data_IF_526914630647
#
_entry.id   IF_526914630647
#
_cell.length_a   1.000
_cell.length_b   1.000
_cell.length_c   1.000
_cell.angle_alpha   90.00
_cell.angle_beta   90.00
_cell.angle_gamma   90.00
#
_symmetry.space_group_name_H-M   'P 1'
#
loop_
_entity.id
_entity.type
_entity.pdbx_description
1 polymer ?
#
# COMPACT_ATOMS: atom_id res chain seq x y z
N UNK A 1 -3.63 -27.96 7.82
CA UNK A 1 -5.15 -26.55 7.49
C UNK A 1 -3.28 -25.56 6.97
N UNK A 2 -3.10 -25.37 5.52
CA UNK A 2 -2.13 -24.16 5.15
C UNK A 2 -2.58 -23.07 5.89
N UNK A 3 -1.08 -22.82 6.57
CA UNK A 3 -1.73 -21.62 6.97
C UNK A 3 -1.34 -19.82 6.21
N UNK A 4 -2.91 -19.23 6.48
CA UNK A 4 -3.14 -18.36 5.81
C UNK A 4 -2.06 -17.12 5.45
N UNK A 5 -2.01 -16.39 4.25
CA UNK A 5 -0.66 -15.69 4.13
C UNK A 5 -1.05 -14.33 5.50
N UNK A 6 -0.34 -13.38 5.72
CA UNK A 6 -0.32 -12.21 6.21
C UNK A 6 0.84 -11.32 5.95
N UNK A 7 0.33 -10.28 4.99
CA UNK A 7 1.30 -9.59 4.13
C UNK A 7 0.80 -7.43 5.18
N UNK A 8 1.69 -7.49 4.63
CA UNK A 8 2.18 -6.44 5.38
C UNK A 8 1.75 -5.42 3.75
N UNK A 9 1.09 -4.58 3.10
CA UNK A 9 1.29 -3.59 2.29
C UNK A 9 1.67 -1.76 3.08
N UNK A 10 2.45 -1.77 1.98
CA UNK A 10 2.61 0.24 2.41
C UNK A 10 2.32 0.77 0.79
N UNK A 11 2.19 1.55 0.89
CA UNK A 11 1.75 2.78 -0.02
C UNK A 11 2.16 4.46 0.43
N UNK A 12 3.39 5.11 -0.58
CA UNK A 12 4.14 5.94 -0.68
C UNK A 12 4.27 6.89 -2.02
N UNK A 13 2.90 6.85 -2.91
CA UNK A 13 3.34 7.05 -4.50
C UNK A 13 3.40 8.50 -4.60
N UNK A 14 2.70 8.94 -3.82
CA UNK A 14 2.29 10.60 -3.71
C UNK A 14 2.33 11.40 -2.40
N UNK A 15 1.20 11.42 -2.08
CA UNK A 15 0.65 12.73 -0.79
C UNK A 15 0.33 11.60 0.46
N UNK A 16 -0.06 10.29 -0.26
CA UNK A 16 -0.72 10.01 1.50
C UNK A 16 0.35 8.58 1.86
N UNK A 17 0.59 8.23 3.06
CA UNK A 17 1.05 7.54 3.94
C UNK A 17 0.25 6.57 4.11
N UNK A 18 0.09 5.14 3.64
CA UNK A 18 -0.39 4.21 4.66
C UNK A 18 0.15 2.99 4.28
N UNK A 19 -0.55 2.11 5.34
CA UNK A 19 -0.02 1.09 5.67
C UNK A 19 -1.60 -0.34 6.03
N UNK A 20 -1.30 -1.40 5.59
CA UNK A 20 -2.23 -2.04 5.75
C UNK A 20 -1.82 -3.64 6.16
N UNK A 21 -2.48 -4.19 6.74
CA UNK A 21 -2.40 -5.89 7.10
C UNK A 21 -3.53 -6.81 6.06
N UNK A 22 -3.03 -7.78 5.12
CA UNK A 22 -4.12 -8.52 4.48
C UNK A 22 -3.57 -9.82 4.72
N UNK A 23 -4.94 -10.40 5.10
CA UNK A 23 -4.83 -11.78 4.87
C UNK A 23 -5.81 -12.50 3.88
N UNK A 24 -6.12 -13.58 4.04
CA UNK A 24 -7.50 -14.37 3.34
C UNK A 24 -8.53 -15.61 4.22
N UNK A 25 -9.53 -15.42 4.12
CA UNK A 25 -10.52 -16.09 4.35
C UNK A 25 -10.33 -17.85 3.99
N UNK A 26 -10.95 -18.62 4.43
CA UNK A 26 -11.50 -20.28 4.18
C UNK A 26 -11.63 -20.48 2.24
N UNK A 27 -12.17 -19.54 1.44
CA UNK A 27 -12.66 -19.34 0.20
C UNK A 27 -11.22 -18.95 -0.74
N UNK A 28 -10.17 -18.09 0.09
CA UNK A 28 -9.15 -16.59 -0.83
C UNK A 28 -9.19 -15.92 -1.14
N UNK A 29 -10.62 -15.36 -0.50
CA UNK A 29 -10.94 -13.81 -0.84
C UNK A 29 -10.16 -13.13 0.52
N UNK A 30 -9.59 -11.90 -0.03
CA UNK A 30 -9.05 -10.91 0.55
C UNK A 30 -9.53 -10.64 1.74
N UNK A 31 -8.74 -10.55 2.77
CA UNK A 31 -9.15 -10.14 4.38
C UNK A 31 -8.57 -8.70 4.65
N UNK A 32 -9.21 -7.28 4.41
CA UNK A 32 -8.76 -6.62 5.18
C UNK A 32 -8.62 -6.19 6.61
N UNK A 33 -7.71 -6.59 7.50
CA UNK A 33 -7.28 -6.62 9.10
C UNK A 33 -7.03 -4.83 9.52
N UNK A 34 -6.62 -4.27 8.99
CA UNK A 34 -6.15 -2.79 9.43
C UNK A 34 -6.06 -2.46 7.95
N UNK A 35 -6.10 -0.73 7.62
CA UNK A 35 -5.99 0.08 6.92
C UNK A 35 -5.71 1.29 7.15
N UNK A 36 -4.40 1.40 7.47
CA UNK A 36 -4.28 3.21 8.47
C UNK A 36 -3.80 4.10 7.04
N UNK A 37 -4.52 5.29 7.04
CA UNK A 37 -4.07 6.09 5.70
C UNK A 37 -4.19 7.33 6.77
N UNK A 38 -2.54 8.23 6.71
CA UNK A 38 -2.52 9.59 6.54
C UNK A 38 -2.07 11.03 5.52
N UNK A 39 -3.02 11.05 4.97
CA UNK A 39 -3.47 12.06 3.85
C UNK A 39 -2.33 13.39 4.16
N UNK A 40 -1.94 13.69 3.53
CA UNK A 40 -1.16 14.81 3.51
C UNK A 40 -1.34 16.39 2.89
N UNK A 41 -2.86 16.27 2.08
CA UNK A 41 -3.70 17.31 1.63
C UNK A 41 -3.78 18.51 2.10
N UNK A 42 -3.58 18.93 3.40
CA UNK A 42 -3.72 20.05 4.16
C UNK A 42 -1.84 20.42 3.62
N UNK A 43 -1.00 20.14 3.88
CA UNK A 43 0.28 20.46 3.38
C UNK A 43 0.46 20.84 2.40
N UNK A 44 -0.06 20.01 1.42
CA UNK A 44 -0.05 20.61 -0.45
C UNK A 44 -1.04 22.10 -0.51
N UNK A 45 -2.09 22.11 0.16
CA UNK A 45 -3.31 23.09 -0.15
C UNK A 45 -2.64 24.16 -0.71
N UNK A 46 -1.78 24.97 0.59
CA UNK A 46 -1.15 26.32 0.15
C UNK A 46 -0.52 26.45 -1.24
N UNK A 47 0.28 25.20 -1.73
CA UNK A 47 1.32 25.16 -3.38
C UNK A 47 0.07 24.82 -4.28
N UNK A 48 -1.33 24.80 -4.32
CA UNK A 48 -1.99 24.35 -5.20
C UNK A 48 -1.79 22.82 -5.95
N UNK A 49 -1.42 22.25 -5.58
CA UNK A 49 -0.22 20.60 -5.89
C UNK A 49 -0.16 19.95 -4.91
N UNK A 50 0.70 18.71 -5.25
CA UNK A 50 1.69 18.15 -4.24
C UNK A 50 3.29 18.73 -4.80
N UNK A 51 3.42 18.74 -3.50
CA UNK A 51 5.36 19.20 -3.47
C UNK A 51 5.91 18.22 -3.41
N UNK A 52 6.72 17.31 -4.01
CA UNK A 52 7.55 15.52 -4.35
C UNK A 52 8.41 16.40 -3.04
N UNK A 53 9.49 16.76 -3.05
CA UNK A 53 9.96 16.92 -1.68
C UNK A 53 9.60 16.92 -0.24
N UNK A 54 8.36 18.26 -0.27
CA UNK A 54 7.41 17.80 1.22
C UNK A 54 6.64 17.03 1.68
N UNK A 55 5.93 16.22 0.46
CA UNK A 55 5.75 14.78 0.75
C UNK A 55 6.46 13.59 0.88
N UNK A 56 7.94 13.82 0.56
CA UNK A 56 8.77 12.97 0.66
C UNK A 56 9.80 12.60 2.07
N UNK A 57 9.58 13.62 2.52
CA UNK A 57 9.63 14.37 4.12
C UNK A 57 8.48 13.89 5.18
N UNK A 58 7.28 14.02 4.71
CA UNK A 58 5.95 13.83 5.68
C UNK A 58 6.06 12.02 5.48
N UNK A 59 6.28 11.08 4.44
CA UNK A 59 6.43 10.31 4.34
C UNK A 59 7.38 9.51 5.63
N UNK A 60 9.06 10.36 5.42
CA UNK A 60 9.80 9.86 6.12
C UNK A 60 9.46 10.09 7.88
N UNK A 61 8.23 10.79 7.75
CA UNK A 61 8.50 11.42 9.43
C UNK A 61 7.09 10.32 9.83
N UNK A 62 6.57 9.75 9.19
CA UNK A 62 5.64 9.17 10.04
C UNK A 62 5.29 7.28 9.27
N UNK A 63 6.27 7.01 8.60
CA UNK A 63 5.88 5.67 8.20
C UNK A 63 6.02 4.94 8.66
N UNK A 64 6.95 4.86 9.95
CA UNK A 64 7.31 3.99 10.76
C UNK A 64 5.93 4.12 11.80
N UNK A 65 5.52 5.04 12.20
CA UNK A 65 4.05 5.39 12.99
C UNK A 65 2.87 4.91 12.53
N UNK A 66 3.03 5.09 10.94
CA UNK A 66 1.67 4.25 10.07
C UNK A 66 1.67 3.02 10.19
N UNK A 67 2.92 1.88 10.30
CA UNK A 67 3.39 0.72 9.98
C UNK A 67 2.92 0.23 11.48
N UNK A 68 3.30 0.88 12.19
CA UNK A 68 3.26 0.37 13.77
C UNK A 68 1.80 0.06 14.42
N UNK A 69 1.47 1.07 14.03
CA UNK A 69 -0.57 1.87 13.85
C UNK A 69 -1.19 0.42 12.90
N UNK A 70 -0.85 0.44 12.15
CA UNK A 70 -1.44 -1.54 11.73
C UNK A 70 -1.21 -1.94 11.54
N UNK A 71 0.19 -2.80 12.35
CA UNK A 71 0.11 -3.68 13.12
C UNK A 71 -0.60 -4.00 14.54
N UNK A 72 -0.80 -2.22 15.43
CA UNK A 72 -1.47 -3.04 16.24
C UNK A 72 -3.14 -3.25 15.82
N UNK A 73 -3.58 -2.16 15.31
CA UNK A 73 -4.76 -2.63 14.78
C UNK A 73 -5.78 -3.69 13.80
N UNK A 74 -4.59 -4.41 13.63
CA UNK A 74 -4.69 -5.57 13.16
C UNK A 74 -4.83 -7.01 14.08
N UNK A 75 -4.83 -6.38 15.24
CA UNK A 75 -4.51 -7.61 16.49
C UNK A 75 -3.23 -8.62 16.24
N UNK A 76 -2.29 -8.69 15.41
CA UNK A 76 -1.51 -9.35 15.01
C UNK A 76 -0.19 -9.44 15.25
N UNK A 77 0.52 -9.67 15.63
CA UNK A 77 2.38 -9.84 16.07
C UNK A 77 3.04 -9.52 14.65
N UNK A 78 4.24 -8.75 15.10
CA UNK A 78 5.19 -8.34 13.89
C UNK A 78 5.98 -9.74 13.41
N UNK A 79 6.06 -10.65 14.07
CA UNK A 79 6.43 -11.99 13.96
C UNK A 79 5.73 -13.19 12.59
N UNK A 80 4.50 -12.55 12.96
CA UNK A 80 3.62 -13.73 12.36
C UNK A 80 3.39 -12.80 10.71
N UNK A 81 3.56 -11.94 10.41
CA UNK A 81 3.81 -11.39 9.13
C UNK A 81 4.53 -12.36 8.28
N UNK A 82 4.43 -12.44 6.83
CA UNK A 82 5.19 -13.84 5.98
C UNK A 82 5.49 -13.08 4.67
N UNK A 83 4.64 -11.88 4.54
CA UNK A 83 5.82 -10.81 3.42
C UNK A 83 5.49 -9.49 3.93
N UNK A 84 6.00 -8.65 3.22
CA UNK A 84 5.96 -7.14 3.08
C UNK A 84 6.04 -6.61 1.59
N UNK A 85 4.61 -6.04 1.43
CA UNK A 85 4.47 -5.50 -0.30
C UNK A 85 4.67 -3.86 0.00
N UNK A 86 5.43 -3.22 -0.77
CA UNK A 86 5.44 -1.65 -1.50
C UNK A 86 5.24 -1.45 -2.82
N UNK A 87 4.67 -0.38 -3.09
CA UNK A 87 4.44 0.13 -4.29
C UNK A 87 5.34 0.60 -4.70
N UNK A 88 5.80 0.34 -6.08
CA UNK A 88 7.18 0.18 -6.74
C UNK A 88 6.74 1.61 -7.89
N UNK A 89 5.62 1.75 -8.28
CA UNK A 89 5.41 2.58 -9.42
C UNK A 89 4.54 2.49 -10.52
N UNK A 90 3.96 3.05 -11.33
CA UNK A 90 4.09 4.73 -11.29
C UNK A 90 3.68 5.43 -10.13
N UNK A 91 4.42 6.73 -10.16
CA UNK A 91 4.67 7.68 -8.52
C UNK A 91 5.56 8.90 -8.66
N UNK A 92 5.53 9.63 -7.66
CA UNK A 92 6.75 10.61 -7.78
C UNK A 92 7.37 9.75 -6.63
N UNK A 93 8.77 9.59 -7.53
CA UNK A 93 10.28 9.04 -7.20
C UNK A 93 10.37 9.39 -6.21
N UNK A 94 11.09 10.25 -5.48
CA UNK A 94 11.12 10.15 -4.11
C UNK A 94 10.22 9.91 -3.12
N UNK A 95 9.06 10.17 -3.64
CA UNK A 95 7.96 9.25 -2.68
C UNK A 95 7.76 7.84 -2.37
N UNK A 96 8.00 7.67 -3.69
CA UNK A 96 8.23 5.72 -3.57
C UNK A 96 9.49 5.48 -2.78
N UNK A 97 10.46 6.00 -3.29
CA UNK A 97 12.09 5.75 -2.48
C UNK A 97 11.92 5.37 -1.20
N UNK A 98 10.93 6.57 -0.52
CA UNK A 98 10.79 5.65 0.82
C UNK A 98 9.67 4.83 1.13
N UNK A 99 8.82 4.50 0.46
CA UNK A 99 8.13 3.18 1.07
C UNK A 99 8.75 1.84 0.20
N UNK A 100 9.63 2.03 -0.52
CA UNK A 100 10.13 0.84 -1.07
C UNK A 100 11.57 0.46 0.00
N UNK A 101 12.13 1.81 0.17
CA UNK A 101 13.76 1.43 1.22
C UNK A 101 12.91 0.84 2.74
N UNK A 102 11.81 1.45 3.03
CA UNK A 102 10.89 1.20 4.50
C UNK A 102 11.12 -0.32 4.28
N UNK A 103 9.78 -0.46 3.09
CA UNK A 103 9.11 -1.96 3.25
C UNK A 103 10.78 -3.02 2.89
N UNK A 104 11.68 -2.95 2.14
CA UNK A 104 12.95 -3.37 1.78
C UNK A 104 13.67 -4.22 3.27
N UNK A 105 14.08 -3.06 4.14
CA UNK A 105 14.64 -2.65 5.67
C UNK A 105 13.79 -3.78 6.38
N UNK A 106 12.42 -3.13 5.94
CA UNK A 106 11.88 -4.16 7.12
C UNK A 106 11.34 -5.83 7.07
N UNK A 107 11.13 -5.92 5.00
CA UNK A 107 11.33 -7.42 5.33
C UNK A 107 12.70 -8.27 5.56
N UNK A 108 13.67 -7.29 5.47
CA UNK A 108 15.19 -7.78 5.55
C UNK A 108 15.13 -8.30 7.76
N UNK A 109 15.02 -7.26 7.86
CA UNK A 109 15.05 -7.31 9.10
C UNK A 109 13.83 -8.95 9.56
N UNK A 110 12.76 -9.02 9.20
CA UNK A 110 12.02 -10.13 9.59
C UNK A 110 12.62 -11.61 8.73
N UNK A 111 13.39 -11.46 7.84
CA UNK A 111 13.85 -11.97 7.45
C UNK A 111 12.28 -13.36 6.17
N UNK A 112 11.74 -12.01 6.14
CA UNK A 112 10.78 -12.28 4.80
C UNK A 112 11.11 -11.68 3.49
N UNK A 113 9.88 -12.41 2.60
CA UNK A 113 10.25 -11.76 1.29
C UNK A 113 9.87 -10.58 0.82
N UNK A 114 10.28 -10.19 0.31
CA UNK A 114 9.59 -8.45 -0.35
C UNK A 114 8.93 -7.93 -1.51
N UNK A 115 7.92 -7.77 -1.67
CA UNK A 115 7.33 -7.72 -2.76
C UNK A 115 6.99 -6.25 -3.60
N UNK A 116 7.85 -6.15 -4.85
CA UNK A 116 7.15 -4.89 -5.39
C UNK A 116 6.40 -5.11 -6.27
N UNK A 117 5.10 -4.01 -5.66
CA UNK A 117 3.57 -4.07 -6.17
C UNK A 117 3.82 -2.47 -7.20
N UNK A 118 3.16 -3.03 -8.63
CA UNK A 118 2.77 -1.86 -9.56
C UNK A 118 1.17 -0.92 -8.95
N UNK A 119 1.80 0.31 -9.23
CA UNK A 119 0.38 0.97 -8.23
C UNK A 119 -0.65 1.00 -8.92
N UNK A 120 -0.73 0.81 -10.57
CA UNK A 120 -2.29 0.87 -11.16
C UNK A 120 -2.55 -0.35 -11.28
N UNK A 121 -1.59 -1.57 -11.31
CA UNK A 121 -2.12 -2.94 -10.81
C UNK A 121 -2.86 -3.22 -9.42
N UNK A 122 -2.39 -2.65 -8.23
CA UNK A 122 -3.01 -2.02 -6.83
C UNK A 122 -4.33 -1.33 -6.89
N UNK A 123 -4.49 -0.60 -8.17
CA UNK A 123 -5.67 0.19 -8.32
C UNK A 123 -6.53 -0.77 -8.89
N UNK A 124 -6.25 -1.88 -10.45
CA UNK A 124 -7.19 -2.54 -10.63
C UNK A 124 -7.41 -3.73 -9.99
N UNK A 125 -6.78 -4.40 -9.20
CA UNK A 125 -6.94 -5.44 -7.73
C UNK A 125 -8.10 -5.16 -6.77
N UNK A 126 -7.79 -3.77 -6.60
CA UNK A 126 -8.81 -2.94 -5.22
C UNK A 126 -10.24 -3.92 -5.30
N UNK A 127 -10.99 -3.41 -6.18
CA UNK A 127 -12.32 -3.49 -6.13
C UNK A 127 -12.36 -4.91 -5.93
N UNK A 128 -11.85 -5.85 -6.25
CA UNK A 128 -11.81 -7.32 -5.62
C UNK A 128 -11.68 -8.12 -3.58
N UNK A 129 -11.04 -6.77 -3.12
CA UNK A 129 -11.55 -6.96 -2.45
C UNK A 129 -12.77 -7.14 -1.42
N UNK A 130 -14.49 -5.93 -1.56
CA UNK A 130 -15.41 -6.03 -1.63
C UNK A 130 -16.02 -6.51 -2.69
N UNK A 131 -15.53 -7.22 -3.64
CA UNK A 131 -16.60 -7.69 -5.04
C UNK A 131 -16.03 -9.05 -5.61
N UNK A 132 -16.69 -9.86 -5.48
CA UNK A 132 -16.98 -10.89 -6.43
C UNK A 132 -16.29 -10.90 -7.99
N UNK A 133 -15.77 -9.99 -8.52
CA UNK A 133 -14.94 -10.09 -9.72
C UNK A 133 -14.44 -11.25 -10.32
N UNK A 134 -15.35 -11.70 -11.41
CA UNK A 134 -14.33 -12.27 -12.63
C UNK A 134 -13.89 -11.96 -13.58
N UNK A 135 -12.64 -12.63 -14.16
CA UNK A 135 -11.73 -11.79 -15.05
C UNK A 135 -12.40 -12.58 -16.41
N UNK A 136 -12.13 -11.84 -17.61
CA UNK A 136 -12.06 -10.52 -17.81
C UNK A 136 -12.60 -9.66 -16.88
N UNK A 137 -12.24 -8.22 -16.46
CA UNK A 137 -13.38 -7.48 -16.05
C UNK A 137 -13.15 -5.79 -16.91
N UNK A 138 -13.91 -5.18 -17.18
CA UNK A 138 -13.39 -3.60 -17.55
C UNK A 138 -13.36 -2.66 -16.63
N UNK A 139 -11.96 -1.99 -16.70
CA UNK A 139 -11.68 -1.28 -15.88
C UNK A 139 -11.37 -0.07 -16.48
N UNK A 140 -11.95 1.36 -15.38
CA UNK A 140 -11.72 2.20 -15.92
C UNK A 140 -11.27 3.40 -14.84
N UNK A 141 -9.77 3.80 -14.60
CA UNK A 141 -8.96 4.50 -13.99
C UNK A 141 -9.19 5.86 -14.50
N UNK A 142 -9.93 6.59 -13.38
CA UNK A 142 -9.80 8.26 -13.65
C UNK A 142 -8.94 8.69 -12.39
N UNK A 143 -7.56 9.29 -12.81
CA UNK A 143 -7.32 10.19 -11.59
C UNK A 143 -6.73 11.49 -12.19
N UNK A 144 -6.30 12.50 -11.47
CA UNK A 144 -5.51 13.86 -11.71
C UNK A 144 -4.28 13.47 -12.62
N UNK A 145 -3.75 12.74 -12.43
CA UNK A 145 -2.40 12.50 -12.59
C UNK A 145 -2.11 11.23 -13.53
N UNK A 146 -3.23 10.16 -13.71
CA UNK A 146 -3.50 9.23 -13.94
C UNK A 146 -4.74 8.78 -14.91
N UNK A 147 -5.09 9.12 -16.29
CA UNK A 147 -6.18 8.30 -16.94
C UNK A 147 -5.90 6.89 -18.11
N UNK A 148 -6.60 6.47 -17.59
CA UNK A 148 -6.18 4.94 -18.39
C UNK A 148 -7.36 4.36 -18.33
N UNK A 149 -7.82 3.28 -19.11
CA UNK A 149 -9.25 2.46 -19.44
C UNK A 149 -8.39 0.99 -20.28
N UNK A 150 -8.65 0.15 -19.60
CA UNK A 150 -7.86 -1.34 -19.99
C UNK A 150 -8.67 -2.55 -19.46
N UNK A 151 -8.50 -3.66 -20.04
CA UNK A 151 -9.48 -5.16 -19.77
C UNK A 151 -8.57 -5.58 -19.02
N UNK A 152 -8.85 -5.92 -17.63
CA UNK A 152 -8.03 -6.87 -16.82
C UNK A 152 -8.92 -8.04 -16.91
#
# INVERSE_FOLDING_TARGET
>A
MNKKPLILGIESSCDETAASLITENEQGIPVVLSNIISSQVEVHKEFGGVVPELAARSHMEKIDLIVQKAIIESGRKVEEIDAVASTAGPGLIVCLSVGLSFGKAFAYALNKPFIAVNHLEAHALSPKINLELNYPYLLLLISGGQDRKSVV
#
